data_IF_085232959324
#
_entry.id   IF_085232959324
#
_cell.length_a   1.000
_cell.length_b   1.000
_cell.length_c   1.000
_cell.angle_alpha   90.00
_cell.angle_beta   90.00
_cell.angle_gamma   90.00
#
_symmetry.space_group_name_H-M   'P 1'
#
loop_
_entity.id
_entity.type
_entity.pdbx_description
1 polymer ?
#
# COMPACT_ATOMS: atom_id res chain seq x y z
N UNK A 1 17.33 2.83 -16.18
CA UNK A 1 16.35 3.78 -15.43
C UNK A 1 15.30 4.62 -16.00
N UNK A 2 14.47 4.11 -15.16
CA UNK A 2 13.65 5.38 -15.45
C UNK A 2 13.10 6.58 -14.53
N UNK A 3 11.93 7.13 -14.48
CA UNK A 3 11.45 8.13 -13.21
C UNK A 3 10.48 7.77 -11.85
N UNK A 4 10.50 6.47 -11.98
CA UNK A 4 9.69 6.07 -10.76
C UNK A 4 9.70 5.85 -9.62
N UNK A 5 11.50 5.50 -8.64
CA UNK A 5 11.66 6.29 -7.74
C UNK A 5 12.18 8.08 -7.43
N UNK A 6 11.07 8.39 -8.94
CA UNK A 6 11.52 9.94 -8.04
C UNK A 6 9.98 10.73 -9.10
N UNK A 7 9.58 11.72 -7.69
CA UNK A 7 8.27 11.94 -7.85
C UNK A 7 8.03 13.58 -8.59
N UNK A 8 7.64 12.84 -10.21
CA UNK A 8 7.53 13.84 -10.92
C UNK A 8 6.66 13.65 -11.76
N UNK A 9 5.74 14.79 -12.81
CA UNK A 9 4.42 14.33 -13.12
C UNK A 9 4.22 13.25 -14.28
N UNK A 10 5.44 13.03 -14.84
CA UNK A 10 5.63 12.11 -15.92
C UNK A 10 5.48 10.76 -15.68
N UNK A 11 5.41 10.34 -14.04
CA UNK A 11 4.88 9.13 -14.01
C UNK A 11 3.13 9.04 -13.59
N UNK A 12 3.07 9.90 -12.93
CA UNK A 12 1.53 10.86 -12.84
C UNK A 12 0.45 10.77 -14.78
N UNK A 13 1.46 10.98 -15.53
CA UNK A 13 0.99 11.34 -16.74
C UNK A 13 0.33 9.71 -17.42
N UNK A 14 1.30 8.55 -17.46
CA UNK A 14 1.74 7.56 -17.36
C UNK A 14 0.32 6.66 -16.51
N UNK A 15 -0.27 7.25 -15.41
CA UNK A 15 -1.05 6.29 -14.98
C UNK A 15 -2.61 7.02 -14.89
N UNK A 16 -2.69 8.04 -16.38
CA UNK A 16 -3.82 8.32 -16.22
C UNK A 16 -5.09 7.38 -17.23
N UNK A 17 -4.55 7.07 -18.20
CA UNK A 17 -5.28 5.80 -19.12
C UNK A 17 -5.50 4.53 -18.19
N UNK A 18 -4.58 4.26 -17.68
CA UNK A 18 -4.76 2.49 -16.34
C UNK A 18 -5.81 2.82 -15.48
N UNK A 19 -5.96 4.03 -15.05
CA UNK A 19 -6.51 4.46 -14.14
C UNK A 19 -8.21 4.42 -14.51
N UNK A 20 -8.12 5.09 -15.67
CA UNK A 20 -9.48 4.89 -16.22
C UNK A 20 -9.71 4.04 -16.78
N UNK A 21 -9.31 2.93 -17.28
CA UNK A 21 -9.80 1.58 -17.66
C UNK A 21 -10.16 0.38 -16.72
N UNK A 22 -9.30 1.20 -15.25
CA UNK A 22 -9.69 0.54 -14.13
C UNK A 22 -11.15 0.66 -13.50
N UNK A 23 -11.23 1.70 -13.75
CA UNK A 23 -12.49 2.64 -13.29
C UNK A 23 -13.69 1.67 -14.31
N UNK A 24 -13.11 1.50 -15.80
CA UNK A 24 -14.28 1.02 -16.75
C UNK A 24 -14.55 -0.01 -16.48
N UNK A 25 -13.76 -0.70 -15.88
CA UNK A 25 -13.91 -2.47 -15.72
C UNK A 25 -14.83 -2.53 -14.38
N UNK A 26 -15.19 -1.26 -13.69
CA UNK A 26 -16.12 -1.86 -12.91
C UNK A 26 -17.43 -2.13 -13.43
N UNK A 27 -18.16 -3.29 -12.64
CA UNK A 27 -19.47 -3.83 -12.87
C UNK A 27 -20.57 -3.41 -11.69
N UNK A 28 -21.44 -3.53 -11.79
CA UNK A 28 -22.59 -3.33 -10.79
C UNK A 28 -22.23 -4.26 -9.46
N UNK A 29 -21.91 -5.10 -9.05
CA UNK A 29 -21.00 -5.71 -8.12
C UNK A 29 -19.61 -5.58 -7.61
N UNK A 30 -18.77 -5.21 -8.39
CA UNK A 30 -17.26 -4.86 -7.89
C UNK A 30 -17.06 -3.62 -8.97
N UNK A 31 -16.42 -2.41 -7.78
CA UNK A 31 -15.90 -1.03 -8.28
C UNK A 31 -14.54 -1.31 -8.09
N UNK A 32 -13.42 -1.12 -9.00
CA UNK A 32 -12.70 -0.31 -8.91
C UNK A 32 -11.96 0.75 -8.41
N UNK A 33 -10.94 0.90 -7.42
CA UNK A 33 -10.57 2.18 -7.32
C UNK A 33 -9.14 3.34 -7.71
N UNK A 34 -8.22 2.23 -8.44
CA UNK A 34 -7.46 2.37 -9.31
C UNK A 34 -6.36 1.31 -9.54
N UNK A 35 -5.58 1.57 -10.30
CA UNK A 35 -4.37 0.00 -11.54
C UNK A 35 -3.38 -0.26 -10.13
N UNK A 36 -3.37 -1.42 -10.04
CA UNK A 36 -2.01 -2.02 -9.12
C UNK A 36 -1.50 -2.00 -10.61
N UNK A 37 -0.14 -1.56 -10.22
CA UNK A 37 1.19 -1.39 -11.51
C UNK A 37 2.17 -3.06 -10.52
N UNK A 38 1.94 -3.57 -11.70
CA UNK A 38 3.28 -4.32 -11.27
C UNK A 38 4.86 -4.63 -12.01
N UNK A 39 5.55 -4.95 -11.95
CA UNK A 39 7.07 -4.54 -12.23
C UNK A 39 6.85 -4.60 -13.73
N UNK A 40 7.91 -3.19 -14.50
CA UNK A 40 7.53 -2.85 -15.30
C UNK A 40 8.47 -4.36 -16.54
N UNK A 41 9.27 -4.90 -16.15
CA UNK A 41 10.35 -5.87 -17.10
C UNK A 41 9.72 -7.49 -16.82
N UNK A 42 8.81 -7.57 -15.70
CA UNK A 42 8.17 -9.29 -16.04
C UNK A 42 7.01 -9.53 -15.87
N UNK A 43 6.11 -8.12 -15.40
CA UNK A 43 4.54 -8.24 -14.71
C UNK A 43 4.68 -9.20 -13.74
N UNK A 44 5.29 -9.76 -12.81
CA UNK A 44 5.56 -10.72 -11.67
C UNK A 44 5.18 -10.35 -10.34
N UNK A 45 5.50 -8.93 -10.21
CA UNK A 45 5.58 -8.61 -8.59
C UNK A 45 4.54 -7.11 -8.84
N UNK A 46 4.26 -7.32 -7.74
CA UNK A 46 3.59 -5.73 -7.15
C UNK A 46 4.50 -4.94 -6.71
N UNK A 47 4.44 -3.39 -7.69
CA UNK A 47 5.39 -1.92 -7.50
C UNK A 47 4.16 -0.71 -6.28
N UNK A 48 3.26 -1.03 -6.81
CA UNK A 48 2.30 0.03 -6.56
C UNK A 48 0.93 0.75 -6.58
N UNK A 49 0.20 1.02 -5.73
CA UNK A 49 -1.40 1.08 -6.37
C UNK A 49 -1.85 2.49 -6.38
N UNK A 50 -1.91 2.49 -7.38
CA UNK A 50 -2.21 4.02 -8.22
C UNK A 50 -0.95 5.19 -7.62
N UNK A 51 -1.54 5.69 -6.98
CA UNK A 51 -0.01 7.29 -6.57
C UNK A 51 0.16 6.43 -4.82
N UNK A 52 -0.10 4.89 -4.12
CA UNK A 52 0.54 4.76 -3.48
C UNK A 52 0.95 3.31 -3.14
N UNK A 53 1.92 3.40 -2.24
CA UNK A 53 2.92 2.28 -1.70
C UNK A 53 1.48 0.60 -1.48
N UNK A 54 2.00 -0.49 -2.07
CA UNK A 54 1.42 -1.63 -1.45
C UNK A 54 1.51 -1.82 0.31
N UNK A 55 1.45 -2.48 0.78
CA UNK A 55 1.70 -3.60 1.71
C UNK A 55 0.83 -4.24 2.01
N UNK A 56 1.04 -5.57 2.54
CA UNK A 56 0.52 -6.94 3.05
C UNK A 56 0.81 -7.33 4.07
N UNK A 57 -0.09 -7.64 4.79
CA UNK A 57 -0.06 -8.14 6.41
C UNK A 57 0.22 -10.06 6.35
N UNK A 58 0.85 -10.90 6.22
CA UNK A 58 0.97 -12.11 6.40
C UNK A 58 0.14 -12.89 7.47
N UNK A 59 0.02 -13.80 7.22
CA UNK A 59 -1.16 -15.05 8.23
C UNK A 59 -0.23 -15.19 9.31
N UNK A 60 0.93 -15.12 9.71
CA UNK A 60 2.26 -15.29 10.37
C UNK A 60 2.56 -13.52 10.74
N UNK A 61 1.49 -12.53 10.82
CA UNK A 61 1.88 -11.58 11.04
C UNK A 61 2.94 -10.66 10.97
N UNK A 62 3.73 -11.02 10.00
CA UNK A 62 4.86 -9.74 9.40
C UNK A 62 3.95 -8.81 8.49
N UNK A 63 4.74 -7.54 8.70
CA UNK A 63 4.34 -6.41 7.43
C UNK A 63 5.40 -6.43 6.34
N UNK A 64 4.90 -6.61 5.14
CA UNK A 64 5.37 -7.01 4.06
C UNK A 64 5.59 -5.52 2.99
N UNK A 65 6.16 -4.70 2.43
CA UNK A 65 5.72 -4.11 1.24
C UNK A 65 6.90 -3.73 -0.15
N UNK A 66 6.21 -3.66 -1.09
CA UNK A 66 7.48 -3.96 -1.92
C UNK A 66 8.82 -2.92 -2.11
N UNK A 67 10.18 -3.27 -2.21
CA UNK A 67 11.20 -2.90 -2.98
C UNK A 67 11.63 -3.07 -4.16
N UNK A 68 11.71 -1.53 -4.85
CA UNK A 68 12.11 -1.81 -6.54
C UNK A 68 12.86 -0.41 -6.56
N UNK A 69 13.81 -0.27 -7.65
CA UNK A 69 14.47 1.14 -8.19
C UNK A 69 12.97 1.80 -8.89
N UNK A 70 12.23 1.15 -9.37
CA UNK A 70 10.47 2.09 -9.98
C UNK A 70 9.76 2.35 -8.93
N UNK A 71 9.94 1.92 -8.16
CA UNK A 71 9.35 2.45 -6.74
C UNK A 71 9.02 3.90 -6.35
N UNK A 72 8.05 4.25 -6.00
CA UNK A 72 8.35 5.60 -5.11
C UNK A 72 8.27 5.83 -3.46
N UNK A 73 9.72 5.48 -3.16
CA UNK A 73 9.77 5.94 -1.33
C UNK A 73 8.40 7.05 -0.74
N UNK A 74 8.20 6.32 -0.81
CA UNK A 74 7.08 6.67 -0.13
C UNK A 74 7.20 6.98 1.88
N UNK A 75 7.19 7.99 2.18
CA UNK A 75 7.67 8.40 3.47
C UNK A 75 6.35 7.75 4.36
N UNK A 76 5.14 7.50 3.89
CA UNK A 76 4.27 6.74 4.65
C UNK A 76 4.41 5.36 5.23
N UNK A 77 5.03 4.51 4.19
CA UNK A 77 5.59 3.25 3.76
C UNK A 77 6.61 3.45 4.66
N UNK A 78 7.56 4.33 4.69
CA UNK A 78 8.77 4.18 5.92
C UNK A 78 8.06 4.28 7.16
N UNK A 79 7.21 5.23 7.85
CA UNK A 79 6.57 5.12 8.83
C UNK A 79 5.50 4.10 9.32
N UNK A 80 5.17 3.40 8.32
CA UNK A 80 4.43 2.03 9.25
C UNK A 80 5.23 1.37 9.05
N UNK A 81 6.57 0.54 8.37
CA UNK A 81 7.83 -0.18 8.58
C UNK A 81 7.77 0.00 10.19
N UNK A 82 8.55 1.39 10.68
CA UNK A 82 8.96 1.59 11.64
C UNK A 82 7.64 1.50 12.75
N UNK A 83 6.23 1.77 12.73
CA UNK A 83 5.49 1.57 13.68
C UNK A 83 4.96 -0.32 13.74
N UNK A 84 5.54 -1.04 12.54
CA UNK A 84 4.98 -2.54 12.58
C UNK A 84 6.10 -2.67 13.33
N UNK A 85 7.07 -2.96 13.48
CA UNK A 85 8.07 -3.06 13.96
C UNK A 85 8.05 -2.61 16.00
N UNK A 86 8.13 -1.32 15.67
CA UNK A 86 8.29 -0.78 17.34
C UNK A 86 7.43 -0.89 17.76
N UNK A 87 5.92 -0.21 17.67
CA UNK A 87 4.93 -0.57 18.35
C UNK A 87 3.88 -1.95 18.46
N UNK A 88 4.11 -2.50 17.14
CA UNK A 88 2.92 -3.34 17.05
C UNK A 88 3.72 -4.67 17.17
N UNK A 89 5.47 -5.19 17.54
CA UNK A 89 6.21 -6.10 17.38
C UNK A 89 6.57 -6.99 16.51
N UNK A 90 5.99 -6.66 15.07
CA UNK A 90 6.37 -7.28 13.56
C UNK A 90 7.66 -7.27 13.25
N UNK A 91 7.84 -8.52 12.55
CA UNK A 91 8.53 -8.58 11.62
C UNK A 91 8.26 -7.53 10.55
N UNK A 92 8.82 -6.64 9.92
CA UNK A 92 9.10 -5.33 8.79
C UNK A 92 9.76 -5.55 7.67
N UNK A 93 9.06 -6.05 6.40
CA UNK A 93 9.91 -6.76 5.18
C UNK A 93 9.99 -5.79 4.71
N UNK A 94 10.79 -5.03 3.62
CA UNK A 94 10.84 -4.77 2.19
C UNK A 94 11.87 -5.88 1.49
N UNK A 95 10.30 -6.00 0.51
CA UNK A 95 10.65 -7.61 -0.54
C UNK A 95 10.14 -7.79 -1.54
N UNK A 96 10.37 -8.55 -2.37
CA UNK A 96 9.31 -9.00 -3.69
C UNK A 96 8.33 -9.09 -3.21
N UNK A 97 6.61 -9.01 -3.99
CA UNK A 97 5.93 -9.50 -3.20
C UNK A 97 4.78 -9.95 -5.02
N UNK A 98 5.03 -11.01 -4.77
CA UNK A 98 4.86 -11.48 -6.33
C UNK A 98 2.81 -11.73 -6.43
N UNK A 99 2.65 -12.10 -7.53
CA UNK A 99 1.01 -11.10 -7.73
C UNK A 99 0.32 -12.67 -7.70
N UNK A 100 1.25 -13.65 -8.31
CA UNK A 100 0.34 -15.36 -8.00
C UNK A 100 0.91 -15.53 -5.88
N UNK A 101 1.18 -14.84 -5.54
CA UNK A 101 1.17 -15.26 -4.14
C UNK A 101 0.19 -14.44 -3.40
N UNK A 102 -0.36 -13.61 -3.47
CA UNK A 102 -1.79 -13.24 -2.67
C UNK A 102 -1.53 -13.46 -1.34
N UNK A 103 -2.15 -15.16 -1.68
CA UNK A 103 -2.63 -15.91 -0.80
C UNK A 103 -1.98 -16.00 0.77
N UNK A 104 -0.82 -15.87 0.46
CA UNK A 104 -0.27 -15.70 1.75
C UNK A 104 -0.26 -14.36 3.28
N UNK A 105 -1.13 -13.39 2.14
CA UNK A 105 -1.63 -12.44 3.37
C UNK A 105 -2.77 -12.12 3.98
N UNK A 106 -3.16 -11.78 5.21
CA UNK A 106 -4.33 -11.82 5.52
C UNK A 106 -4.77 -10.97 5.68
N UNK A 107 -4.15 -9.50 5.42
CA UNK A 107 -5.05 -8.26 4.96
C UNK A 107 -3.58 -7.73 4.23
N UNK A 108 -4.27 -6.68 3.67
CA UNK A 108 -3.76 -5.65 2.48
C UNK A 108 -4.19 -4.24 2.27
N UNK A 109 -3.33 -3.36 1.99
CA UNK A 109 -3.12 -2.31 2.12
C UNK A 109 -2.73 -1.09 0.96
N UNK A 110 -2.91 0.04 0.27
CA UNK A 110 -1.89 1.10 -0.28
C UNK A 110 -2.14 2.38 1.15
N UNK A 111 -0.69 2.76 0.69
CA UNK A 111 -0.24 4.09 1.71
C UNK A 111 0.31 5.07 1.17
N UNK A 112 0.33 6.07 1.92
CA UNK A 112 0.49 7.61 1.18
C UNK A 112 -0.29 8.36 1.80
N UNK A 113 1.02 9.62 1.45
CA UNK A 113 0.23 11.13 2.63
C UNK A 113 -1.17 11.07 2.15
N UNK A 114 -1.69 11.16 1.26
CA UNK A 114 -3.08 11.73 0.96
C UNK A 114 -4.32 10.53 1.69
N UNK A 115 -3.74 8.96 1.26
CA UNK A 115 -4.67 7.77 2.08
C UNK A 115 -4.39 7.75 3.56
N UNK A 116 -3.17 8.23 3.38
CA UNK A 116 -2.65 7.35 4.68
C UNK A 116 -2.83 6.13 4.97
N UNK A 117 -3.59 5.39 5.32
CA UNK A 117 -4.24 3.90 4.44
C UNK A 117 -5.46 3.58 4.10
N UNK A 118 -5.50 2.93 3.50
CA UNK A 118 -6.44 2.57 1.69
C UNK A 118 -6.46 1.05 2.19
N UNK A 119 -7.30 0.14 2.47
CA UNK A 119 -7.71 -1.06 3.20
C UNK A 119 -7.82 -1.25 1.52
N UNK A 120 -7.38 -2.70 1.13
CA UNK A 120 -7.17 -3.33 -0.07
C UNK A 120 -8.35 -4.65 0.35
N UNK A 121 -9.35 -4.20 0.06
CA UNK A 121 -10.35 -5.52 0.08
C UNK A 121 -10.19 -6.59 -0.77
N UNK A 122 -9.84 -6.50 -2.14
CA UNK A 122 -9.47 -7.77 -3.16
C UNK A 122 -8.76 -6.76 -4.26
N UNK A 123 -8.10 -7.77 -5.09
CA UNK A 123 -7.62 -7.48 -6.19
C UNK A 123 -8.20 -8.69 -7.58
N UNK A 124 -8.42 -7.55 -8.96
CA UNK A 124 -8.43 -8.46 -9.52
C UNK A 124 -7.34 -8.46 -10.68
N UNK A 125 -7.27 -9.76 -11.01
CA UNK A 125 -5.66 -9.66 -11.92
C UNK A 125 -6.06 -11.20 -12.76
N UNK A 126 -6.26 -10.71 -13.96
CA UNK A 126 -7.07 -11.63 -15.64
C UNK A 126 -8.37 -12.01 -14.73
N UNK A 127 -9.31 -12.92 -14.63
CA UNK A 127 -10.00 -13.57 -14.38
C UNK A 127 -10.03 -13.76 -12.94
N UNK A 128 -8.75 -13.74 -11.92
CA UNK A 128 -9.46 -14.21 -10.28
C UNK A 128 -9.64 -12.78 -9.96
N UNK A 129 -10.63 -12.89 -9.26
CA UNK A 129 -10.51 -11.97 -8.08
C UNK A 129 -9.81 -12.40 -6.42
N UNK A 130 -9.29 -12.17 -6.07
CA UNK A 130 -9.00 -12.26 -4.56
C UNK A 130 -8.88 -11.30 -3.65
N UNK A 131 -9.43 -12.15 -2.86
CA UNK A 131 -10.35 -11.16 -1.66
C UNK A 131 -8.89 -11.63 -0.14
N UNK A 132 -8.84 -10.50 0.75
CA UNK A 132 -7.40 -10.37 1.64
C UNK A 132 -8.19 -11.11 3.09
N UNK A 133 -8.77 -9.57 3.76
CA UNK A 133 -9.87 -9.69 4.51
C UNK A 133 -11.07 -9.91 4.24
N UNK A 134 -11.78 -8.79 4.10
CA UNK A 134 -13.09 -8.77 3.45
C UNK A 134 -13.25 -7.42 2.42
N UNK A 135 -14.13 -7.17 1.65
CA UNK A 135 -14.63 -6.18 0.97
C UNK A 135 -15.43 -5.11 1.67
N UNK A 136 -16.15 -5.62 2.96
CA UNK A 136 -16.45 -4.48 3.48
C UNK A 136 -16.31 -3.93 4.97
N UNK A 137 -15.40 -5.07 5.44
CA UNK A 137 -14.49 -4.82 6.81
C UNK A 137 -13.18 -4.61 6.47
N UNK A 138 -12.79 -3.31 7.49
CA UNK A 138 -10.88 -3.73 7.88
C UNK A 138 -10.33 -4.52 8.70
N UNK A 139 -9.53 -5.22 8.22
CA UNK A 139 -8.39 -5.85 8.85
C UNK A 139 -8.31 -5.38 10.08
N UNK A 140 -7.60 -6.01 11.41
CA UNK A 140 -7.66 -5.65 12.66
C UNK A 140 -6.32 -5.06 12.85
N UNK A 141 -5.35 -5.66 11.89
CA UNK A 141 -3.74 -5.32 11.93
C UNK A 141 -3.91 -3.59 11.34
N UNK A 142 -4.29 -3.71 10.22
CA UNK A 142 -4.14 -2.39 8.95
C UNK A 142 -5.14 -1.47 9.89
N UNK A 143 -6.31 -1.87 10.83
CA UNK A 143 -6.44 -0.51 11.67
C UNK A 143 -5.77 -0.41 12.83
N UNK A 144 -5.04 -0.98 13.65
CA UNK A 144 -4.25 -0.62 14.53
C UNK A 144 -3.34 -0.12 14.31
N UNK A 145 -2.44 -0.11 12.87
CA UNK A 145 -1.67 0.78 12.11
C UNK A 145 -2.15 1.95 11.91
N UNK A 146 -3.39 2.16 10.90
CA UNK A 146 -3.75 3.61 11.14
C UNK A 146 -4.53 4.69 12.06
N UNK A 147 -4.44 3.58 12.89
CA UNK A 147 -5.01 4.67 14.71
C UNK A 147 -3.56 4.93 14.97
N UNK A 148 -2.75 3.89 15.38
CA UNK A 148 -1.25 4.73 16.04
C UNK A 148 -1.02 5.67 15.03
N UNK A 149 -0.61 5.39 13.54
CA UNK A 149 0.08 6.37 12.73
C UNK A 149 -0.86 8.39 12.54
N UNK A 150 -1.95 7.67 12.65
CA UNK A 150 -3.18 9.26 12.48
C UNK A 150 -2.71 9.99 13.86
N UNK A 151 -2.66 8.85 15.12
CA UNK A 151 -3.26 9.40 16.60
C UNK A 151 -1.14 10.25 16.81
N UNK A 152 -0.02 9.77 15.88
CA UNK A 152 1.03 10.24 16.07
C UNK A 152 0.68 11.60 14.91
N UNK A 153 0.54 11.64 14.41
CA UNK A 153 0.51 13.15 13.48
C UNK A 153 -0.98 13.95 13.49
N UNK A 154 -1.57 13.61 14.55
CA UNK A 154 -2.50 14.35 15.50
C UNK A 154 -2.01 15.03 16.85
N UNK A 155 -1.08 14.28 17.40
CA UNK A 155 -0.24 14.72 18.32
C UNK A 155 -0.99 14.04 19.88
N UNK A 156 -2.50 12.62 19.41
CA UNK A 156 -2.89 12.05 20.37
C UNK A 156 -1.91 10.98 20.76
N UNK A 157 -0.97 10.29 19.84
CA UNK A 157 0.46 9.25 20.27
C UNK A 157 1.54 10.00 20.63
N UNK A 158 2.23 9.56 20.83
CA UNK A 158 3.76 10.33 21.50
C UNK A 158 4.37 9.69 20.32
N UNK A 159 4.97 10.87 19.52
CA UNK A 159 5.62 10.38 18.15
C UNK A 159 6.90 9.86 18.64
N UNK A 160 7.94 9.03 17.87
CA UNK A 160 8.99 8.78 17.49
C UNK A 160 10.08 10.13 17.57
N UNK A 161 11.29 9.91 17.96
CA UNK A 161 12.04 11.54 18.13
C UNK A 161 12.11 11.77 16.80
N UNK A 162 11.71 13.56 16.70
CA UNK A 162 12.27 13.32 15.07
C UNK A 162 11.31 13.58 14.39
N UNK A 163 10.10 13.00 14.11
CA UNK A 163 9.11 12.92 13.30
C UNK A 163 7.87 14.38 13.26
N UNK A 164 8.17 15.08 14.41
CA UNK A 164 6.97 16.31 14.72
C UNK A 164 7.72 17.38 14.93
N UNK A 165 7.49 18.30 13.49
CA UNK A 165 8.19 19.55 13.51
C UNK A 165 6.48 20.58 14.09
N UNK A 166 6.86 21.40 15.25
CA UNK A 166 6.18 22.50 15.63
C UNK A 166 5.70 23.47 14.38
N UNK A 167 5.09 23.71 14.19
CA UNK A 167 4.61 25.56 12.22
C UNK A 167 4.28 25.74 13.93
N UNK A 168 4.52 27.32 14.00
CA UNK A 168 3.99 28.26 15.14
C UNK A 168 3.76 29.45 14.14
#
# INVERSE_FOLDING_TARGET
>A
MGTGGVKVGGNYAASLLPHELAVEQSSTTRKFADAIYLDPKTHTKIEEVGAANFFGITKDNKFITPISESILPSITKYSLLHLAQERLGMEAIEGDVYIDQLDQFAEAGACGTAAVITPVGGIQHKDKFHVFYSETEVGPVTRRLYAELTGIQFGDVEAPQGWIVKVE
#
